data_IF_987792758071
#
_entry.id   IF_987792758071
#
_cell.length_a   1.000
_cell.length_b   1.000
_cell.length_c   1.000
_cell.angle_alpha   90.00
_cell.angle_beta   90.00
_cell.angle_gamma   90.00
#
_symmetry.space_group_name_H-M   'P 1'
#
loop_
_entity.id
_entity.type
_entity.pdbx_description
1 polymer ?
#
# COMPACT_ATOMS: atom_id res chain seq x y z
N UNK A 1 69.10 -40.32 48.93
CA UNK A 1 69.31 -38.37 48.97
C UNK A 1 69.67 -38.92 47.09
N UNK A 2 68.83 -38.83 46.43
CA UNK A 2 69.16 -38.78 45.15
C UNK A 2 68.22 -37.48 44.70
N UNK A 3 69.20 -36.12 44.16
CA UNK A 3 68.76 -34.47 43.49
C UNK A 3 67.44 -35.03 42.58
N UNK A 4 66.44 -34.25 42.50
CA UNK A 4 65.55 -34.06 41.17
C UNK A 4 66.46 -32.80 40.42
N UNK A 5 66.64 -33.29 39.42
CA UNK A 5 67.31 -32.38 37.75
C UNK A 5 65.78 -31.56 37.53
N UNK A 6 66.03 -30.37 37.42
CA UNK A 6 65.75 -29.70 36.38
C UNK A 6 65.86 -29.48 35.09
N UNK A 7 64.77 -29.94 33.68
CA UNK A 7 65.02 -29.37 32.68
C UNK A 7 64.26 -28.38 31.77
N UNK A 8 65.08 -27.34 31.03
CA UNK A 8 64.53 -26.39 30.61
C UNK A 8 63.75 -26.37 29.77
N UNK A 9 63.06 -24.88 29.81
CA UNK A 9 61.72 -24.09 28.83
C UNK A 9 62.81 -24.09 27.47
N UNK A 10 61.71 -25.08 26.86
CA UNK A 10 61.95 -24.93 25.00
C UNK A 10 60.74 -23.71 24.80
N UNK A 11 61.26 -22.63 23.79
CA UNK A 11 60.75 -21.58 23.87
C UNK A 11 60.32 -22.16 22.01
N UNK A 12 58.86 -21.99 21.85
CA UNK A 12 58.63 -22.27 20.81
C UNK A 12 58.77 -21.20 20.10
N UNK A 13 59.35 -21.22 18.84
CA UNK A 13 59.67 -19.79 17.58
C UNK A 13 58.38 -20.13 16.91
N UNK A 14 57.43 -19.46 16.68
CA UNK A 14 56.70 -19.56 15.70
C UNK A 14 56.39 -18.48 14.49
N UNK A 15 57.01 -19.31 13.35
CA UNK A 15 57.20 -18.52 11.84
C UNK A 15 56.50 -17.77 11.71
N UNK A 16 56.89 -16.45 11.26
CA UNK A 16 56.09 -15.37 10.74
C UNK A 16 54.99 -15.48 9.84
N UNK A 17 55.24 -16.56 8.74
CA UNK A 17 54.70 -16.91 7.49
C UNK A 17 52.76 -17.06 8.36
N UNK A 18 52.97 -17.53 9.17
CA UNK A 18 51.79 -17.82 9.79
C UNK A 18 50.74 -16.40 9.80
N UNK A 19 51.33 -15.40 10.48
CA UNK A 19 50.54 -14.46 10.92
C UNK A 19 49.94 -13.37 9.89
N UNK A 20 50.49 -14.13 8.37
CA UNK A 20 49.94 -13.22 7.13
C UNK A 20 48.90 -13.44 6.44
N UNK A 21 48.11 -14.72 6.54
CA UNK A 21 47.11 -15.18 5.89
C UNK A 21 45.90 -15.07 6.87
N UNK A 22 46.10 -14.93 8.02
CA UNK A 22 45.21 -14.25 9.12
C UNK A 22 44.73 -12.57 9.12
N UNK A 23 45.08 -11.80 8.10
CA UNK A 23 45.36 -10.50 8.00
C UNK A 23 44.16 -10.28 6.46
N UNK A 24 44.05 -11.35 5.55
CA UNK A 24 42.64 -11.46 4.34
C UNK A 24 41.64 -11.95 4.83
N UNK A 25 41.28 -12.43 6.02
CA UNK A 25 40.10 -12.35 6.63
C UNK A 25 39.86 -11.91 7.81
N UNK A 26 39.88 -10.27 7.59
CA UNK A 26 38.91 -9.56 8.72
C UNK A 26 37.61 -9.48 8.49
N UNK A 27 37.07 -9.46 10.25
CA UNK A 27 35.71 -9.51 10.24
C UNK A 27 34.89 -9.05 9.29
N UNK A 28 34.01 -9.70 8.12
CA UNK A 28 32.69 -9.68 7.19
C UNK A 28 31.74 -8.96 8.10
N UNK A 29 32.42 -7.45 8.20
CA UNK A 29 31.31 -7.24 8.29
C UNK A 29 30.71 -6.49 7.40
N UNK A 30 29.02 -7.22 7.14
CA UNK A 30 28.13 -7.40 5.95
C UNK A 30 27.75 -6.00 6.13
N UNK A 31 28.42 -4.81 5.28
CA UNK A 31 28.10 -4.00 4.90
C UNK A 31 26.40 -3.76 4.22
N UNK A 32 25.60 -3.87 4.60
CA UNK A 32 24.37 -4.07 4.14
C UNK A 32 24.15 -2.88 3.95
N UNK A 33 24.86 -2.08 3.40
CA UNK A 33 24.10 -0.81 2.66
C UNK A 33 22.83 -1.07 1.91
N UNK A 34 21.90 -0.95 2.91
CA UNK A 34 20.20 -0.49 1.92
C UNK A 34 20.55 0.59 1.38
N UNK A 35 20.89 0.45 -0.29
CA UNK A 35 20.50 1.77 -1.02
C UNK A 35 19.10 1.93 -0.68
N UNK A 36 18.76 2.82 -0.21
CA UNK A 36 17.25 3.39 0.11
C UNK A 36 17.03 3.62 -1.61
N UNK A 37 17.25 2.83 -2.38
CA UNK A 37 16.26 3.43 -3.68
C UNK A 37 14.79 4.20 -3.86
N UNK A 38 14.87 5.40 -3.28
CA UNK A 38 14.03 6.15 -3.08
C UNK A 38 12.88 5.90 -4.02
N UNK A 39 11.70 5.49 -3.60
CA UNK A 39 10.70 5.14 -4.18
C UNK A 39 10.38 6.83 -5.16
N UNK A 40 10.23 6.59 -6.88
CA UNK A 40 10.79 7.56 -7.31
C UNK A 40 9.37 7.89 -8.36
N UNK A 41 8.37 8.28 -7.50
CA UNK A 41 6.97 8.47 -8.11
C UNK A 41 6.75 10.05 -8.63
N UNK A 42 6.03 9.94 -9.49
CA UNK A 42 5.82 11.49 -9.63
C UNK A 42 4.81 11.99 -8.94
N UNK A 43 4.99 13.29 -8.85
CA UNK A 43 3.79 14.34 -7.87
C UNK A 43 2.60 14.37 -8.56
N UNK A 44 1.67 13.63 -7.26
CA UNK A 44 0.56 14.15 -7.76
C UNK A 44 -0.30 14.19 -6.90
N UNK A 45 -1.58 15.85 -7.23
CA UNK A 45 -2.04 16.49 -6.74
C UNK A 45 -3.69 15.99 -6.39
N UNK A 46 -4.24 15.58 -5.37
CA UNK A 46 -5.30 14.54 -5.24
C UNK A 46 -5.95 15.50 -3.84
N UNK A 47 -6.96 16.44 -4.38
CA UNK A 47 -7.50 17.38 -3.55
C UNK A 47 -8.61 16.54 -2.36
N UNK A 48 -8.50 16.59 -1.12
CA UNK A 48 -9.14 16.21 -0.09
C UNK A 48 -9.42 17.49 0.82
N UNK A 49 -10.75 16.90 1.26
CA UNK A 49 -10.55 17.52 2.83
C UNK A 49 -9.73 16.98 4.47
N UNK A 50 -9.07 15.66 4.11
CA UNK A 50 -7.82 15.64 5.51
C UNK A 50 -6.94 16.34 5.36
N UNK A 51 -6.68 16.05 6.52
CA UNK A 51 -5.69 17.11 7.58
C UNK A 51 -4.09 16.74 6.48
N UNK A 52 -3.41 17.76 6.74
CA UNK A 52 -2.11 17.84 5.72
C UNK A 52 -1.34 16.73 6.33
N UNK A 53 -1.37 16.15 7.48
CA UNK A 53 -0.49 14.82 7.66
C UNK A 53 -0.84 13.60 6.49
N UNK A 54 -2.71 13.85 6.36
CA UNK A 54 -3.07 12.51 5.84
C UNK A 54 -2.85 12.48 4.18
N UNK A 55 -3.21 14.20 3.86
CA UNK A 55 -3.13 14.57 2.64
C UNK A 55 -1.81 14.06 1.75
N UNK A 56 -0.74 13.79 2.54
CA UNK A 56 0.89 13.69 1.94
C UNK A 56 0.50 12.03 1.29
N UNK A 57 0.22 10.78 2.48
CA UNK A 57 0.05 9.63 2.60
C UNK A 57 -1.20 9.37 1.42
N UNK A 58 -2.22 10.37 1.16
CA UNK A 58 -3.06 10.16 0.24
C UNK A 58 -2.45 10.12 -1.19
N UNK A 59 -1.99 11.23 -1.17
CA UNK A 59 -0.98 11.54 -2.68
C UNK A 59 -0.06 11.01 -2.90
N UNK A 60 0.55 9.89 -2.01
CA UNK A 60 1.60 9.12 -2.54
C UNK A 60 1.04 7.53 -2.44
N UNK A 61 0.25 7.32 -2.27
CA UNK A 61 -1.19 6.48 -2.21
C UNK A 61 -1.86 6.42 -3.75
N UNK A 62 -2.23 7.67 -3.77
CA UNK A 62 -2.84 7.01 -5.82
C UNK A 62 -1.61 7.53 -6.55
N UNK A 63 -0.29 8.08 -6.39
CA UNK A 63 0.92 7.54 -7.45
C UNK A 63 0.72 6.39 -7.55
N UNK A 64 1.14 5.64 -6.21
CA UNK A 64 0.97 4.03 -5.83
C UNK A 64 0.22 3.38 -6.90
N UNK A 65 -1.03 4.02 -6.79
CA UNK A 65 -2.30 3.01 -7.70
C UNK A 65 -1.90 3.49 -9.12
N UNK A 66 -1.44 4.46 -9.64
CA UNK A 66 -1.25 4.61 -11.04
C UNK A 66 -0.20 3.80 -11.68
N UNK A 67 0.53 3.35 -10.61
CA UNK A 67 1.79 2.26 -11.50
C UNK A 67 1.41 0.96 -10.79
N UNK A 68 0.15 0.72 -10.40
CA UNK A 68 -0.42 -0.40 -10.43
C UNK A 68 0.40 -0.98 -9.13
N UNK A 69 0.73 0.01 -7.84
CA UNK A 69 1.37 -0.91 -6.68
C UNK A 69 0.59 -1.10 -5.38
N UNK A 70 -0.29 -2.35 -5.60
CA UNK A 70 -2.25 -1.99 -4.76
C UNK A 70 -1.72 -2.10 -3.29
N UNK A 71 -0.62 -3.04 -3.08
CA UNK A 71 -0.12 -3.32 -1.71
C UNK A 71 0.62 -1.99 -1.07
N UNK A 72 1.07 -1.53 -1.72
CA UNK A 72 2.19 -0.56 -1.15
C UNK A 72 1.15 1.11 -0.77
N UNK A 73 -0.04 1.13 -2.05
CA UNK A 73 -0.50 1.92 -1.93
C UNK A 73 -1.99 1.68 -0.83
N UNK A 74 -2.16 0.40 -0.68
CA UNK A 74 -2.85 0.15 0.95
C UNK A 74 -2.57 0.75 2.09
N UNK A 75 -0.82 0.40 2.03
CA UNK A 75 -0.32 0.93 3.28
C UNK A 75 -0.07 2.46 3.38
N UNK A 76 0.15 3.22 2.21
CA UNK A 76 -0.09 4.51 2.88
C UNK A 76 -1.62 5.35 2.88
N UNK A 77 -2.67 4.61 2.55
CA UNK A 77 -4.04 5.05 2.69
C UNK A 77 -4.67 4.51 4.56
N UNK A 78 -3.68 3.51 4.94
CA UNK A 78 -3.90 3.12 6.06
C UNK A 78 -3.12 4.32 6.69
N UNK A 79 -1.68 4.90 6.71
CA UNK A 79 -0.70 5.74 6.94
C UNK A 79 -1.56 7.16 7.36
N UNK A 80 -2.83 7.31 5.68
CA UNK A 80 -3.14 8.75 6.01
C UNK A 80 -4.68 8.33 7.01
N UNK A 81 -5.13 7.27 7.21
CA UNK A 81 -6.50 7.12 8.38
C UNK A 81 -5.19 7.33 9.51
N UNK A 82 -4.20 6.61 9.87
CA UNK A 82 -3.37 6.56 11.20
C UNK A 82 -2.93 8.16 11.39
N UNK A 83 -2.38 9.16 10.28
CA UNK A 83 -2.11 10.54 10.83
C UNK A 83 -3.89 11.08 11.26
N UNK A 84 -5.31 10.95 9.85
CA UNK A 84 -6.30 11.91 10.59
C UNK A 84 -7.43 10.76 10.16
N UNK A 85 -7.67 10.19 11.36
CA UNK A 85 -8.73 9.02 11.40
C UNK A 85 -10.27 9.41 10.95
N UNK A 86 -10.40 11.09 10.67
CA UNK A 86 -11.38 11.54 9.77
C UNK A 86 -11.20 11.72 8.44
N UNK A 87 -10.20 11.60 7.81
CA UNK A 87 -9.76 11.44 6.53
C UNK A 87 -10.33 10.08 5.76
N UNK A 88 -11.64 10.50 5.10
CA UNK A 88 -12.88 10.09 4.22
C UNK A 88 -11.78 9.17 2.87
N UNK A 89 -10.59 10.12 2.22
CA UNK A 89 -10.23 9.32 1.51
C UNK A 89 -9.14 8.37 1.71
N UNK A 90 -8.47 8.52 2.67
CA UNK A 90 -7.73 7.29 3.34
C UNK A 90 -8.27 5.70 3.88
N UNK A 91 -9.39 6.40 3.58
CA UNK A 91 -10.62 5.08 4.00
C UNK A 91 -11.17 4.24 1.89
N UNK A 92 -11.00 5.37 1.14
CA UNK A 92 -11.52 5.11 0.14
C UNK A 92 -10.38 4.15 -0.58
N UNK A 93 -9.11 4.91 -0.30
CA UNK A 93 -8.03 4.41 -0.78
C UNK A 93 -7.53 2.58 -0.51
N UNK A 94 -8.39 2.21 0.93
CA UNK A 94 -7.98 1.23 1.03
C UNK A 94 -9.23 0.14 0.42
N UNK A 95 -10.03 0.39 -0.16
CA UNK A 95 -10.96 0.05 -0.62
C UNK A 95 -10.61 -0.36 -2.03
N UNK A 96 -10.01 0.72 -3.12
CA UNK A 96 -10.18 0.86 -4.31
C UNK A 96 -7.98 0.65 -4.53
N UNK A 97 -7.54 0.16 -3.35
CA UNK A 97 -6.15 -0.48 -3.49
C UNK A 97 -6.64 -2.03 -3.22
N UNK A 98 -7.97 -2.82 -2.98
CA UNK A 98 -8.53 -4.30 -3.23
C UNK A 98 -8.42 -4.47 -4.46
N UNK A 99 -8.99 -2.96 -4.99
CA UNK A 99 -9.25 -3.59 -6.44
C UNK A 99 -8.63 -3.91 -7.66
N UNK A 100 -8.43 -5.03 -8.15
CA UNK A 100 -7.50 -5.45 -9.00
C UNK A 100 -7.79 -5.64 -10.04
N UNK A 101 -8.14 -4.38 -11.13
CA UNK A 101 -9.06 -4.95 -12.27
C UNK A 101 -8.15 -5.67 -13.38
N UNK A 102 -7.30 -5.94 -13.61
CA UNK A 102 -5.90 -6.32 -14.05
C UNK A 102 -5.53 -7.72 -13.95
N UNK A 103 -5.95 -8.10 -13.06
CA UNK A 103 -5.76 -9.67 -12.37
C UNK A 103 -5.99 -10.30 -12.01
N UNK A 104 -5.92 -10.76 -10.38
CA UNK A 104 -7.00 -11.50 -9.48
C UNK A 104 -7.91 -10.81 -8.95
N UNK A 105 -8.96 -11.00 -8.87
CA UNK A 105 -9.97 -10.03 -8.35
C UNK A 105 -10.12 -10.56 -6.58
N UNK A 106 -10.37 -9.72 -5.65
CA UNK A 106 -10.65 -9.75 -5.03
C UNK A 106 -11.24 -11.27 -4.18
N UNK A 107 -10.39 -11.49 -3.24
CA UNK A 107 -11.34 -12.47 -2.44
C UNK A 107 -12.41 -12.65 -1.41
N UNK A 108 -13.11 -13.52 -0.75
CA UNK A 108 -14.00 -13.02 -0.08
C UNK A 108 -14.38 -11.91 1.18
N UNK A 109 -12.62 -12.77 1.70
CA UNK A 109 -12.51 -11.11 2.85
C UNK A 109 -12.38 -10.20 2.89
N UNK A 110 -11.44 -9.88 1.18
CA UNK A 110 -11.28 -8.57 0.55
C UNK A 110 -12.24 -7.54 0.15
N UNK A 111 -13.18 -8.76 -0.31
CA UNK A 111 -14.66 -7.92 -0.64
C UNK A 111 -15.40 -7.52 0.63
N UNK A 112 -15.61 -7.90 1.65
CA UNK A 112 -16.09 -7.41 3.01
C UNK A 112 -14.74 -6.63 3.99
N UNK A 113 -13.68 -6.25 3.47
CA UNK A 113 -12.74 -5.15 4.24
C UNK A 113 -12.94 -3.77 3.15
N UNK A 114 -13.27 -4.26 1.70
CA UNK A 114 -13.18 -3.40 0.77
C UNK A 114 -14.76 -2.58 0.83
N UNK A 115 -15.79 -3.02 1.04
CA UNK A 115 -17.25 -2.77 0.76
C UNK A 115 -17.39 -1.76 2.53
N UNK A 116 -16.51 -2.23 4.07
CA UNK A 116 -16.20 -1.47 4.84
C UNK A 116 -15.71 -0.40 4.94
N UNK A 117 -14.45 -0.31 4.69
CA UNK A 117 -13.93 0.94 4.03
C UNK A 117 -14.23 1.70 3.13
N UNK A 118 -15.73 1.50 2.30
CA UNK A 118 -16.44 1.83 1.18
C UNK A 118 -17.32 2.87 2.13
N UNK A 119 -17.96 2.40 3.14
CA UNK A 119 -18.88 2.50 4.12
C UNK A 119 -18.51 3.65 5.04
N UNK A 120 -17.06 3.22 5.87
CA UNK A 120 -16.67 4.28 6.86
C UNK A 120 -15.99 5.17 6.05
N UNK A 121 -15.52 5.86 5.19
CA UNK A 121 -15.48 6.59 3.89
C UNK A 121 -16.88 7.80 4.08
N UNK A 122 -17.98 7.32 3.23
CA UNK A 122 -19.02 7.65 3.01
C UNK A 122 -19.32 8.03 4.02
N UNK A 123 -19.57 7.80 5.11
CA UNK A 123 -19.60 8.57 6.47
C UNK A 123 -18.85 9.68 7.22
N UNK A 124 -18.00 9.80 6.75
CA UNK A 124 -16.51 10.70 6.77
C UNK A 124 -16.49 11.74 5.85
N UNK A 125 -17.15 11.82 4.35
CA UNK A 125 -16.93 12.14 3.38
C UNK A 125 -17.49 13.62 2.91
N UNK A 126 -16.71 14.79 3.36
CA UNK A 126 -16.77 16.22 3.71
C UNK A 126 -17.61 17.04 2.35
N UNK A 127 -16.89 16.43 1.18
CA UNK A 127 -16.94 16.98 -0.03
C UNK A 127 -17.95 16.39 -1.15
N UNK A 128 -18.03 17.08 -1.97
CA UNK A 128 -19.36 15.55 -2.93
C UNK A 128 -18.24 15.15 -4.12
N UNK A 129 -16.80 15.57 -3.92
CA UNK A 129 -15.44 14.74 -5.12
C UNK A 129 -15.84 13.56 -4.40
N UNK A 130 -15.32 13.60 -2.46
CA UNK A 130 -15.09 12.51 -1.64
C UNK A 130 -16.41 11.40 -1.82
N UNK A 131 -17.49 11.51 -1.80
CA UNK A 131 -18.67 11.14 -1.81
C UNK A 131 -19.05 10.55 -3.10
N UNK A 132 -19.16 10.67 -4.48
CA UNK A 132 -18.50 10.15 -5.70
C UNK A 132 -17.31 8.73 -5.41
N UNK A 133 -16.19 9.30 -5.12
CA UNK A 133 -15.48 8.53 -5.11
C UNK A 133 -15.74 7.50 -4.18
N UNK A 134 -16.19 7.59 -3.22
CA UNK A 134 -16.55 6.92 -1.96
C UNK A 134 -17.89 5.66 -2.66
N UNK A 135 -19.18 6.36 -3.52
CA UNK A 135 -20.14 5.98 -3.89
C UNK A 135 -19.75 4.65 -5.11
N UNK A 136 -18.70 5.24 -5.93
CA UNK A 136 -18.29 4.23 -6.86
C UNK A 136 -17.39 3.04 -6.59
N UNK A 137 -16.43 3.04 -5.36
CA UNK A 137 -15.98 2.11 -4.77
C UNK A 137 -16.46 1.21 -4.08
N UNK A 138 -18.10 1.76 -3.34
CA UNK A 138 -19.16 1.02 -2.73
C UNK A 138 -20.11 0.19 -3.73
N UNK A 139 -20.29 0.83 -5.25
CA UNK A 139 -20.89 0.11 -6.14
C UNK A 139 -20.06 -1.03 -7.05
N UNK A 140 -19.04 -1.25 -6.35
CA UNK A 140 -18.26 -2.03 -6.62
C UNK A 140 -18.59 -3.44 -5.21
N UNK A 141 -18.51 -2.78 -4.47
CA UNK A 141 -18.40 -4.06 -2.90
C UNK A 141 -19.87 -4.24 -2.67
N UNK A 142 -21.21 -3.76 -2.59
CA UNK A 142 -21.96 -3.44 -2.27
C UNK A 142 -23.10 -4.97 -2.03
N UNK A 143 -22.68 -5.13 -3.67
CA UNK A 143 -24.16 -6.21 -4.47
C UNK A 143 -23.40 -7.75 -4.69
N UNK A 144 -22.84 -8.02 -3.01
CA UNK A 144 -21.52 -8.89 -2.89
C UNK A 144 -21.68 -10.53 -3.67
N UNK A 145 -21.14 -11.27 -3.77
CA UNK A 145 -20.70 -12.99 -3.93
C UNK A 145 -21.41 -13.77 -5.40
N UNK A 146 -22.79 -13.09 -5.21
CA UNK A 146 -23.69 -13.88 -6.09
C UNK A 146 -23.70 -13.33 -7.77
N UNK A 147 -22.55 -11.38 -7.95
CA UNK A 147 -22.20 -11.38 -9.01
C UNK A 147 -21.01 -11.44 -9.22
N UNK A 148 -20.92 -11.59 -10.86
CA UNK A 148 -19.56 -11.84 -11.48
C UNK A 148 -18.85 -10.38 -11.78
N UNK A 149 -17.37 -10.62 -11.50
CA UNK A 149 -16.27 -9.64 -11.08
C UNK A 149 -16.33 -8.61 -12.19
N UNK A 150 -16.76 -8.75 -13.39
CA UNK A 150 -17.30 -7.55 -14.59
C UNK A 150 -18.00 -6.90 -14.53
N UNK A 151 -19.43 -7.19 -13.94
CA UNK A 151 -20.22 -6.79 -13.44
C UNK A 151 -20.23 -5.69 -12.36
N UNK A 152 -19.53 -6.41 -11.57
CA UNK A 152 -19.36 -5.23 -10.67
C UNK A 152 -18.12 -3.78 -10.66
N UNK A 153 -16.83 -4.51 -11.62
CA UNK A 153 -16.46 -3.51 -12.85
C UNK A 153 -17.06 -2.73 -13.45
N UNK A 154 -17.99 -2.66 -14.13
CA UNK A 154 -19.13 -1.86 -14.45
C UNK A 154 -19.94 -1.08 -14.10
N UNK A 155 -20.52 -1.52 -12.90
CA UNK A 155 -21.12 -0.79 -11.60
C UNK A 155 -20.43 0.12 -11.44
N UNK A 156 -19.11 -0.03 -10.84
CA UNK A 156 -17.94 0.94 -10.63
C UNK A 156 -17.73 1.99 -11.44
N UNK A 157 -17.04 1.82 -12.98
CA UNK A 157 -17.33 2.50 -13.88
C UNK A 157 -18.24 3.53 -14.54
N UNK A 158 -19.47 2.62 -14.30
CA UNK A 158 -20.79 3.54 -14.52
C UNK A 158 -20.92 4.90 -13.74
N UNK A 159 -20.79 4.56 -12.14
CA UNK A 159 -20.60 5.34 -10.77
C UNK A 159 -19.23 6.67 -10.85
N UNK A 160 -18.48 6.12 -11.56
CA UNK A 160 -17.64 7.28 -11.58
C UNK A 160 -17.74 8.26 -12.55
N UNK A 161 -18.44 7.38 -13.79
CA UNK A 161 -18.57 8.31 -14.81
C UNK A 161 -19.84 9.45 -14.67
N UNK A 162 -21.01 8.83 -13.96
CA UNK A 162 -21.91 9.85 -13.47
C UNK A 162 -21.59 10.92 -12.46
N UNK A 163 -20.42 10.42 -11.45
CA UNK A 163 -20.27 12.05 -10.98
C UNK A 163 -18.91 12.76 -11.37
N UNK A 164 -18.72 12.04 -12.51
CA UNK A 164 -17.37 13.59 -13.04
C UNK A 164 -18.86 14.10 -13.64
N UNK A 165 -19.22 14.11 -14.50
CA UNK A 165 -20.89 14.55 -15.51
C UNK A 165 -21.00 15.14 -14.35
N UNK A 166 -21.62 15.01 -13.23
CA UNK A 166 -22.25 15.66 -11.91
C UNK A 166 -21.61 16.80 -12.28
N UNK A 167 -20.71 17.13 -11.35
CA UNK A 167 -18.97 17.74 -11.37
C UNK A 167 -18.88 19.18 -12.93
N UNK A 168 -19.32 18.31 -13.97
CA UNK A 168 -19.25 18.76 -15.62
C UNK A 168 -20.30 19.94 -15.87
N UNK A 169 -21.59 19.78 -14.70
CA UNK A 169 -22.60 20.48 -15.30
C UNK A 169 -23.48 20.18 -16.41
N UNK A 170 -23.36 18.60 -16.81
CA UNK A 170 -23.65 18.04 -17.92
C UNK A 170 -24.92 16.87 -17.20
N UNK A 171 -26.05 17.47 -17.20
CA UNK A 171 -27.29 16.58 -16.75
C UNK A 171 -27.50 15.44 -17.64
N UNK A 172 -27.27 14.06 -17.11
CA UNK A 172 -27.93 13.54 -17.88
C UNK A 172 -29.37 13.02 -17.30
N UNK A 173 -30.42 12.82 -18.28
CA UNK A 173 -31.23 12.40 -17.77
C UNK A 173 -31.16 10.67 -17.30
N UNK A 174 -32.02 10.14 -16.52
CA UNK A 174 -31.75 9.11 -15.46
C UNK A 174 -32.35 7.72 -16.36
N UNK A 175 -31.28 7.20 -16.76
CA UNK A 175 -31.55 5.83 -17.71
C UNK A 175 -31.35 4.81 -16.37
N UNK A 176 -32.57 4.68 -15.62
CA UNK A 176 -32.77 3.18 -15.53
C UNK A 176 -32.59 2.56 -16.16
N UNK A 177 -31.54 1.64 -16.36
CA UNK A 177 -31.47 0.40 -16.63
C UNK A 177 -32.34 -0.66 -16.03
N UNK A 178 -32.95 -0.89 -16.07
CA UNK A 178 -34.09 -2.48 -16.03
C UNK A 178 -32.73 -3.55 -15.87
N UNK A 179 -32.37 -4.10 -15.22
CA UNK A 179 -31.89 -5.42 -14.67
C UNK A 179 -32.34 -5.87 -13.89
N UNK A 180 -33.86 -6.47 -13.57
CA UNK A 180 -34.33 -7.15 -12.58
C UNK A 180 -35.70 -8.06 -13.45
N UNK A 181 -35.31 -9.38 -14.07
CA UNK A 181 -36.14 -10.52 -14.57
C UNK A 181 -36.76 -9.95 -16.03
#
# INVERSE_FOLDING_TARGET
>A
MVPVSKEPAMRLVVPCSVALILALFGPLAAQVDHEHHGERLGRVAFPTSCGPAAQAHVERGAALLHSFWYEPAGDAFRDAVAADSTCAMGYWGQAVSLLHPLWTPPAPAELTAGLAAAERGLGLARTPRERDYLAAIDAYYKDDAATDPKTRLLAYAQAMEDGERFRGGHRAPRAHAALAH
#
